data_IF_594745726622
#
_entry.id   IF_594745726622
#
_cell.length_a   1.000
_cell.length_b   1.000
_cell.length_c   1.000
_cell.angle_alpha   90.00
_cell.angle_beta   90.00
_cell.angle_gamma   90.00
#
_symmetry.space_group_name_H-M   'P 1'
#
loop_
_entity.id
_entity.type
_entity.pdbx_description
1 polymer ?
#
# COMPACT_ATOMS: atom_id res chain seq x y z
N UNK A 1 0.50 -1.49 -34.83
CA UNK A 1 0.40 -1.50 -33.60
C UNK A 1 -0.70 -0.91 -32.63
N UNK A 2 -1.65 0.11 -33.44
CA UNK A 2 -2.84 0.51 -32.90
C UNK A 2 -4.39 -0.28 -32.67
N UNK A 3 -3.72 -1.68 -33.49
CA UNK A 3 -4.79 -2.72 -33.42
C UNK A 3 -4.64 -3.44 -31.92
N UNK A 4 -3.43 -3.32 -31.76
CA UNK A 4 -3.17 -4.11 -29.76
C UNK A 4 -3.24 -3.52 -28.98
N UNK A 5 -2.89 -2.10 -28.84
CA UNK A 5 -3.23 -1.22 -27.81
C UNK A 5 -5.07 -1.10 -27.60
N UNK A 6 -6.17 -1.20 -28.89
CA UNK A 6 -7.36 -1.36 -28.72
C UNK A 6 -7.71 -2.08 -28.24
N UNK A 7 -7.60 -3.64 -28.35
CA UNK A 7 -7.95 -4.73 -27.80
C UNK A 7 -7.42 -5.17 -26.49
N UNK A 8 -5.90 -4.67 -26.02
CA UNK A 8 -5.92 -4.42 -24.80
C UNK A 8 -6.60 -3.72 -24.30
N UNK A 9 -7.26 -2.83 -24.09
CA UNK A 9 -8.31 -1.77 -23.28
C UNK A 9 -9.46 -2.12 -23.58
N UNK A 10 -9.68 -2.94 -24.61
CA UNK A 10 -11.18 -3.41 -24.81
C UNK A 10 -11.72 -4.11 -23.51
N UNK A 11 -13.06 -4.43 -23.57
CA UNK A 11 -13.96 -4.92 -22.58
C UNK A 11 -13.36 -6.33 -22.20
N UNK A 12 -12.74 -6.91 -23.40
CA UNK A 12 -12.55 -8.54 -23.23
C UNK A 12 -11.26 -8.22 -22.29
N UNK A 13 -10.38 -7.67 -22.05
CA UNK A 13 -9.67 -7.66 -20.86
C UNK A 13 -10.16 -7.10 -19.22
N UNK A 14 -9.95 -8.33 -18.32
CA UNK A 14 -10.65 -7.89 -17.09
C UNK A 14 -10.00 -6.42 -16.58
N UNK A 15 -10.89 -5.75 -16.13
CA UNK A 15 -11.01 -4.68 -15.40
C UNK A 15 -10.90 -4.91 -13.93
N UNK A 16 -9.73 -4.50 -13.32
CA UNK A 16 -9.30 -4.03 -11.83
C UNK A 16 -10.32 -3.54 -11.40
N UNK A 17 -11.31 -3.42 -11.30
CA UNK A 17 -12.66 -2.66 -10.11
C UNK A 17 -11.49 -2.26 -9.20
N UNK A 18 -12.04 -0.81 -8.71
CA UNK A 18 -11.57 -0.55 -7.13
C UNK A 18 -12.13 -1.58 -5.90
N UNK A 19 -11.26 -1.45 -4.98
CA UNK A 19 -11.42 -1.97 -4.10
C UNK A 19 -12.52 -1.69 -3.21
N UNK A 20 -13.66 -2.26 -2.79
CA UNK A 20 -14.84 -1.71 -1.74
C UNK A 20 -14.49 -1.43 -0.10
N UNK A 21 -15.37 0.09 -0.14
CA UNK A 21 -14.62 0.53 1.35
C UNK A 21 -14.93 -0.37 1.70
N UNK A 22 -15.83 -1.41 2.16
CA UNK A 22 -15.47 -2.32 3.37
C UNK A 22 -14.72 -3.28 3.42
N UNK A 23 -14.05 -3.78 2.41
CA UNK A 23 -12.50 -4.50 2.27
C UNK A 23 -11.56 -4.43 2.49
N UNK A 24 -11.40 -2.74 2.01
CA UNK A 24 -10.82 -1.75 2.42
C UNK A 24 -10.23 -1.49 3.77
N UNK A 25 -11.74 -1.12 4.77
CA UNK A 25 -11.53 -1.17 5.90
C UNK A 25 -11.34 -2.78 7.12
N UNK A 26 -11.80 -3.67 6.50
CA UNK A 26 -11.57 -4.48 6.97
C UNK A 26 -9.96 -5.40 6.89
N UNK A 27 -9.07 -4.81 5.67
CA UNK A 27 -8.19 -5.29 5.47
C UNK A 27 -7.20 -4.38 6.25
N UNK A 28 -7.56 -2.95 6.74
CA UNK A 28 -6.61 -2.10 7.22
C UNK A 28 -6.61 -2.81 8.37
N UNK A 29 -7.88 -2.41 8.96
CA UNK A 29 -8.07 -3.50 10.39
C UNK A 29 -7.47 -4.52 10.89
N UNK A 30 -6.75 -5.67 9.81
CA UNK A 30 -5.87 -7.07 10.30
C UNK A 30 -4.24 -6.42 10.21
N UNK A 31 -4.57 -4.63 9.10
CA UNK A 31 -2.89 -4.59 9.69
C UNK A 31 -3.14 -3.90 10.98
N UNK A 32 -3.64 -3.33 11.45
CA UNK A 32 -3.40 -2.69 12.80
C UNK A 32 -3.91 -4.00 14.25
N UNK A 33 -4.46 -4.86 13.62
CA UNK A 33 -4.57 -5.45 14.78
C UNK A 33 -2.86 -6.85 15.27
N UNK A 34 -2.39 -7.00 13.56
CA UNK A 34 -0.78 -7.10 13.56
C UNK A 34 0.17 -6.04 14.01
N UNK A 35 0.33 -5.11 13.55
CA UNK A 35 1.04 -4.17 14.57
C UNK A 35 0.80 -4.16 16.20
N UNK A 36 -0.07 -3.73 16.27
CA UNK A 36 -0.62 -4.38 17.74
C UNK A 36 -0.19 -5.45 18.68
N UNK A 37 -0.73 -6.25 17.76
CA UNK A 37 -0.04 -7.61 18.31
C UNK A 37 1.89 -7.53 18.29
N UNK A 38 2.59 -7.33 17.27
CA UNK A 38 3.98 -7.30 17.12
C UNK A 38 3.94 -6.21 18.15
N UNK A 39 3.60 -5.23 18.50
CA UNK A 39 4.43 -4.12 19.30
C UNK A 39 4.26 -4.52 20.78
N UNK A 40 2.85 -4.90 21.70
CA UNK A 40 2.43 -5.42 22.13
C UNK A 40 1.22 -4.19 22.95
N UNK A 41 1.14 -2.98 22.27
CA UNK A 41 0.83 -1.82 22.40
C UNK A 41 -0.82 -1.46 21.94
N UNK A 42 -1.59 -1.67 22.86
CA UNK A 42 -3.11 -1.08 22.04
C UNK A 42 -3.51 0.69 21.93
N UNK A 43 -3.61 1.02 20.12
CA UNK A 43 -3.85 2.15 19.57
C UNK A 43 -4.95 2.61 19.30
N UNK A 44 -5.09 3.67 19.06
CA UNK A 44 -6.86 4.34 19.41
C UNK A 44 -6.88 4.48 18.03
N UNK A 45 -6.79 4.24 16.30
CA UNK A 45 -6.83 4.52 15.01
C UNK A 45 -8.07 4.54 14.78
N UNK A 46 -8.52 6.27 13.93
CA UNK A 46 -9.55 6.09 12.98
C UNK A 46 -9.03 5.58 11.76
N UNK A 47 -9.42 4.03 11.35
CA UNK A 47 -9.31 4.13 9.74
C UNK A 47 -10.23 4.32 8.83
N UNK A 48 -11.54 5.36 9.32
CA UNK A 48 -12.03 6.03 8.17
C UNK A 48 -11.79 7.27 7.63
N UNK A 49 -11.18 7.87 8.90
CA UNK A 49 -10.74 9.20 8.45
C UNK A 49 -9.20 9.07 7.78
N UNK A 50 -8.48 8.15 7.80
CA UNK A 50 -7.25 7.86 7.12
C UNK A 50 -7.89 7.60 5.75
N UNK A 51 -8.81 6.97 5.68
CA UNK A 51 -9.01 6.80 4.16
C UNK A 51 -9.77 8.14 3.53
N UNK A 52 -10.63 8.73 4.30
CA UNK A 52 -11.26 10.01 3.47
C UNK A 52 -9.71 11.05 3.36
N UNK A 53 -8.93 10.97 4.53
CA UNK A 53 -7.56 12.31 3.47
C UNK A 53 -7.03 11.61 2.64
N UNK A 54 -6.61 10.48 2.99
CA UNK A 54 -5.83 10.07 1.88
C UNK A 54 -6.80 10.02 0.38
N UNK A 55 -7.99 9.91 0.22
CA UNK A 55 -8.60 9.95 -1.17
C UNK A 55 -8.50 8.97 -1.95
N UNK A 56 -9.17 9.18 -3.00
CA UNK A 56 -8.74 7.72 -3.95
C UNK A 56 -7.70 7.31 -4.63
N UNK A 57 -7.22 6.39 -3.83
CA UNK A 57 -5.60 5.83 -4.05
C UNK A 57 -5.62 4.12 -4.14
N UNK A 58 -4.16 3.76 -3.97
CA UNK A 58 -3.74 2.41 -4.03
C UNK A 58 -4.03 1.76 -2.71
N UNK A 59 -4.21 0.20 -2.76
CA UNK A 59 -4.34 -0.47 -1.58
C UNK A 59 -3.02 -0.01 -0.89
N UNK A 60 -2.17 -0.21 -1.83
CA UNK A 60 -0.38 -0.10 -1.11
C UNK A 60 -0.47 0.97 -0.26
N UNK A 61 -0.85 2.16 -0.70
CA UNK A 61 -1.22 3.62 -0.31
C UNK A 61 -1.62 3.85 1.32
N UNK A 62 -2.69 2.89 1.01
CA UNK A 62 -3.85 2.67 2.11
C UNK A 62 -2.96 2.31 3.15
N UNK A 63 -2.55 1.07 3.39
CA UNK A 63 -1.94 0.41 4.12
C UNK A 63 -0.95 1.12 4.62
N UNK A 64 0.43 2.01 4.06
CA UNK A 64 1.10 2.70 4.07
C UNK A 64 0.85 3.36 5.27
N UNK A 65 -0.27 4.74 4.92
CA UNK A 65 -0.56 5.97 5.69
C UNK A 65 -1.03 5.32 7.15
N UNK A 66 -2.04 4.29 6.85
CA UNK A 66 -2.49 3.53 7.81
C UNK A 66 -0.77 3.15 8.89
N UNK A 67 0.02 2.65 8.47
CA UNK A 67 1.37 1.81 9.28
C UNK A 67 2.48 3.19 9.68
N UNK A 68 1.98 4.35 9.02
CA UNK A 68 2.82 5.97 9.17
C UNK A 68 2.17 6.34 10.43
N UNK A 69 0.75 6.17 10.54
CA UNK A 69 0.15 6.68 11.55
C UNK A 69 0.04 5.88 13.27
N UNK A 70 -0.06 4.90 12.59
CA UNK A 70 0.68 3.68 13.96
C UNK A 70 1.93 3.96 14.30
N UNK A 71 2.80 4.45 13.13
CA UNK A 71 4.34 4.57 13.94
C UNK A 71 4.20 6.04 14.85
N UNK A 72 3.43 6.86 14.53
CA UNK A 72 3.39 8.01 14.83
C UNK A 72 2.84 7.97 16.65
N UNK A 73 1.76 7.23 16.10
CA UNK A 73 0.74 6.82 17.65
C UNK A 73 1.86 6.23 19.00
N UNK A 74 2.53 5.25 18.15
CA UNK A 74 3.29 4.36 18.75
C UNK A 74 4.74 5.34 19.91
N UNK A 75 5.55 5.82 18.73
CA UNK A 75 6.43 7.02 19.21
C UNK A 75 6.49 8.11 19.76
N UNK A 76 5.44 9.10 19.68
CA UNK A 76 4.77 10.21 19.45
C UNK A 76 4.07 10.53 20.40
N UNK A 77 2.78 9.71 20.18
CA UNK A 77 1.38 9.98 20.67
C UNK A 77 0.93 11.02 19.76
N UNK A 78 1.03 10.97 18.58
CA UNK A 78 0.97 11.89 17.67
C UNK A 78 0.09 11.12 16.56
N UNK A 79 -0.92 12.24 15.97
CA UNK A 79 -2.13 11.44 14.61
C UNK A 79 -2.04 12.09 13.71
N UNK A 80 -1.33 12.10 12.83
CA UNK A 80 -1.23 13.51 11.52
C UNK A 80 -1.37 12.07 9.81
N UNK A 81 -2.55 12.20 9.95
CA UNK A 81 -2.64 11.36 8.30
C UNK A 81 -1.75 11.74 6.79
N UNK A 82 -0.63 11.19 6.87
CA UNK A 82 -0.11 11.45 5.31
C UNK A 82 -0.82 11.79 4.37
N UNK A 83 -0.05 13.10 3.39
CA UNK A 83 -0.38 13.14 2.30
C UNK A 83 -0.16 12.27 0.99
N UNK A 84 -1.15 11.51 0.44
CA UNK A 84 -0.91 10.48 -0.61
C UNK A 84 0.36 11.01 -1.10
N UNK A 85 0.41 12.09 -1.59
CA UNK A 85 1.95 12.72 -2.59
C UNK A 85 3.35 12.36 -1.97
N UNK A 86 3.14 12.73 -0.85
CA UNK A 86 4.05 12.44 0.23
C UNK A 86 4.65 11.14 0.45
N UNK A 87 3.45 10.07 0.25
CA UNK A 87 4.21 9.27 0.43
C UNK A 87 4.85 8.23 -1.21
N UNK A 88 5.55 8.82 -1.21
CA UNK A 88 6.84 8.55 -2.47
C UNK A 88 7.61 6.90 -2.43
N UNK A 89 6.93 6.15 -3.35
CA UNK A 89 7.63 4.89 -3.59
C UNK A 89 9.04 5.15 -3.96
N UNK A 90 10.07 4.44 -3.05
CA UNK A 90 11.41 4.01 -2.96
C UNK A 90 11.48 3.41 -4.29
N UNK A 91 12.12 4.31 -5.32
CA UNK A 91 12.72 3.28 -6.63
C UNK A 91 14.13 2.34 -6.07
N UNK A 92 13.54 1.23 -6.02
CA UNK A 92 14.74 -0.18 -6.33
C UNK A 92 14.77 0.15 -7.72
N UNK A 93 16.80 0.43 -7.49
CA UNK A 93 17.73 0.23 -8.85
C UNK A 93 17.48 -1.52 -8.30
N UNK A 94 17.58 -2.27 -9.08
CA UNK A 94 17.63 -3.73 -9.26
C UNK A 94 19.03 -3.82 -9.17
N UNK A 95 20.34 -4.13 -8.24
CA UNK A 95 21.65 -4.62 -8.88
C UNK A 95 21.57 -5.32 -9.93
N UNK A 96 22.71 -4.92 -10.76
CA UNK A 96 22.79 -5.32 -12.12
C UNK A 96 23.38 -6.31 -11.87
N UNK A 97 24.02 -6.96 -10.87
CA UNK A 97 25.04 -8.35 -10.49
C UNK A 97 23.96 -9.29 -10.34
N UNK A 98 22.83 -9.41 -10.14
CA UNK A 98 21.88 -10.37 -9.57
C UNK A 98 22.07 -11.53 -10.33
N UNK A 99 22.57 -11.70 -11.58
CA UNK A 99 22.28 -12.69 -12.28
C UNK A 99 23.90 -12.34 -13.30
N UNK A 100 25.52 -12.41 -12.13
CA UNK A 100 26.20 -13.10 -12.93
C UNK A 100 26.44 -14.55 -13.79
N UNK A 101 26.96 -14.19 -14.65
CA UNK A 101 27.29 -15.82 -15.27
C UNK A 101 28.04 -16.58 -14.56
N UNK A 102 28.64 -16.52 -13.72
CA UNK A 102 29.21 -17.69 -12.38
C UNK A 102 27.59 -18.34 -12.24
N UNK A 103 26.66 -17.47 -12.11
CA UNK A 103 25.72 -18.59 -11.41
C UNK A 103 24.90 -19.32 -12.30
N UNK A 104 25.01 -19.55 -13.45
CA UNK A 104 24.28 -20.55 -14.66
C UNK A 104 25.11 -21.75 -14.86
N UNK A 105 26.60 -21.86 -14.58
CA UNK A 105 27.47 -22.94 -14.56
C UNK A 105 27.40 -23.86 -13.24
N UNK A 106 26.11 -24.94 -13.15
CA UNK A 106 26.25 -25.93 -12.70
C UNK A 106 25.44 -27.34 -13.69
#
# INVERSE_FOLDING_TARGET
MEYFFRWAVSEHNPTVKPVKKEKLLFLLKQVVDLYQAAYGKRLKVDLEDILERLGETTVRTYIRGTLEVLDQLYLYDAYEVPQAESLEETVWQEEEDFFSEEDLAL
#
